data_IF_478030895006
#
_entry.id   IF_478030895006
#
_cell.length_a   1.000
_cell.length_b   1.000
_cell.length_c   1.000
_cell.angle_alpha   90.00
_cell.angle_beta   90.00
_cell.angle_gamma   90.00
#
_symmetry.space_group_name_H-M   'P 1'
#
loop_
_entity.id
_entity.type
_entity.pdbx_description
1 polymer ?
#
# COMPACT_ATOMS: atom_id res chain seq x y z
N UNK A 1 -14.58 -9.31 -19.60
CA UNK A 1 -14.79 -9.79 -18.43
C UNK A 1 -15.58 -8.81 -17.14
N UNK A 2 -15.71 -9.13 -15.99
CA UNK A 2 -16.43 -8.45 -14.89
C UNK A 2 -15.45 -7.35 -14.40
N UNK A 3 -14.41 -7.29 -14.26
CA UNK A 3 -13.38 -6.24 -14.10
C UNK A 3 -13.45 -5.20 -14.94
N UNK A 4 -13.12 -5.29 -16.40
CA UNK A 4 -13.65 -4.40 -17.49
C UNK A 4 -14.46 -3.74 -17.29
N UNK A 5 -15.98 -4.38 -17.32
CA UNK A 5 -17.36 -3.82 -16.95
C UNK A 5 -17.29 -2.61 -15.78
N UNK A 6 -17.01 -3.51 -15.03
CA UNK A 6 -16.33 -2.77 -13.38
C UNK A 6 -15.53 -1.09 -13.52
N UNK A 7 -14.93 -1.28 -14.33
CA UNK A 7 -13.71 0.31 -14.75
C UNK A 7 -14.64 1.10 -15.41
N UNK A 8 -15.42 0.41 -16.94
CA UNK A 8 -16.12 1.46 -17.83
C UNK A 8 -17.19 2.06 -16.98
N UNK A 9 -17.66 1.35 -15.71
CA UNK A 9 -19.05 1.78 -15.22
C UNK A 9 -18.66 3.24 -14.77
N UNK A 10 -17.70 3.29 -14.54
CA UNK A 10 -17.06 4.12 -13.02
C UNK A 10 -16.19 4.76 -14.40
N UNK A 11 -16.07 5.20 -15.87
CA UNK A 11 -15.84 6.06 -16.53
C UNK A 11 -13.88 5.80 -15.87
N UNK A 12 -13.54 5.10 -15.75
CA UNK A 12 -12.14 4.71 -15.33
C UNK A 12 -11.62 4.01 -16.32
N UNK A 13 -10.24 4.33 -17.07
CA UNK A 13 -9.52 4.34 -18.19
C UNK A 13 -8.62 2.73 -16.98
N UNK A 14 -8.72 1.54 -17.59
CA UNK A 14 -7.83 0.82 -17.10
C UNK A 14 -7.62 -0.61 -18.15
N UNK A 15 -5.89 -0.52 -18.15
CA UNK A 15 -5.20 -1.49 -19.10
C UNK A 15 -5.04 -2.69 -18.29
N UNK A 16 -5.82 -3.50 -18.91
CA UNK A 16 -6.00 -5.18 -18.33
C UNK A 16 -5.05 -6.08 -18.89
N UNK A 17 -4.31 -6.68 -18.19
CA UNK A 17 -3.23 -7.62 -18.86
C UNK A 17 -3.76 -9.13 -18.47
N UNK A 18 -4.39 -10.04 -19.40
CA UNK A 18 -5.10 -10.99 -19.31
C UNK A 18 -4.17 -12.15 -18.92
N UNK A 19 -4.66 -12.66 -18.21
CA UNK A 19 -3.61 -13.93 -17.48
C UNK A 19 -4.20 -15.36 -17.27
N UNK A 20 -4.00 -16.27 -17.55
CA UNK A 20 -4.90 -18.08 -17.16
C UNK A 20 -5.07 -17.90 -15.47
N UNK A 21 -6.28 -18.55 -15.65
CA UNK A 21 -6.84 -18.72 -13.97
C UNK A 21 -8.22 -17.69 -13.50
N UNK A 22 -8.36 -18.06 -12.59
CA UNK A 22 -9.28 -17.27 -11.81
C UNK A 22 -9.23 -16.62 -11.20
N UNK A 23 -10.00 -15.79 -10.95
CA UNK A 23 -9.96 -14.06 -10.06
C UNK A 23 -9.91 -14.90 -8.46
N UNK A 24 -8.54 -14.48 -7.87
CA UNK A 24 -8.92 -14.98 -6.16
C UNK A 24 -10.36 -14.71 -5.55
N UNK A 25 -10.28 -15.36 -4.46
CA UNK A 25 -11.42 -14.59 -3.90
C UNK A 25 -10.92 -14.86 -2.36
N UNK A 26 -11.38 -13.21 -1.91
CA UNK A 26 -11.19 -12.76 -0.27
C UNK A 26 -12.30 -13.42 0.51
N UNK A 27 -12.51 -14.02 1.16
CA UNK A 27 -13.90 -14.05 2.46
C UNK A 27 -13.77 -13.75 3.77
N UNK A 28 -14.62 -12.77 4.13
CA UNK A 28 -14.20 -11.68 5.54
C UNK A 28 -15.56 -12.43 5.92
N UNK A 29 -15.46 -12.79 7.10
CA UNK A 29 -16.70 -13.11 8.05
C UNK A 29 -16.60 -12.50 9.53
N UNK A 30 -17.69 -11.79 9.75
CA UNK A 30 -17.93 -11.66 10.63
C UNK A 30 -18.49 -11.76 11.56
N UNK A 31 -18.37 -12.30 13.07
CA UNK A 31 -19.32 -12.64 14.13
C UNK A 31 -20.44 -11.58 14.35
N UNK A 32 -20.99 -11.19 14.60
CA UNK A 32 -22.05 -10.03 15.19
C UNK A 32 -21.59 -10.52 16.72
N UNK A 33 -22.02 -11.93 17.23
CA UNK A 33 -21.90 -11.99 18.86
C UNK A 33 -20.62 -11.60 19.42
N UNK A 34 -19.72 -12.17 19.01
CA UNK A 34 -18.30 -11.86 19.33
C UNK A 34 -17.91 -10.24 18.63
N UNK A 35 -17.88 -9.99 18.15
CA UNK A 35 -16.82 -8.88 17.09
C UNK A 35 -15.82 -9.26 16.64
N UNK A 36 -15.71 -10.36 16.44
CA UNK A 36 -14.53 -11.04 15.99
C UNK A 36 -14.68 -11.44 14.01
N UNK A 37 -13.53 -11.02 13.47
CA UNK A 37 -13.32 -11.13 11.92
C UNK A 37 -12.16 -12.23 11.87
N UNK A 38 -12.84 -12.99 10.79
CA UNK A 38 -11.71 -13.88 9.86
C UNK A 38 -12.41 -13.74 8.79
N UNK A 39 -10.75 -13.63 8.49
CA UNK A 39 -10.57 -13.59 6.73
C UNK A 39 -9.93 -15.29 6.46
N UNK A 40 -10.46 -15.71 5.02
CA UNK A 40 -9.95 -16.59 4.64
C UNK A 40 -9.47 -15.80 2.81
N UNK A 41 -7.97 -15.98 2.71
CA UNK A 41 -7.50 -14.98 1.54
C UNK A 41 -6.62 -16.08 0.72
N UNK A 42 -7.16 -16.17 -0.31
CA UNK A 42 -6.72 -16.29 -1.50
C UNK A 42 -5.35 -16.45 -1.81
N UNK A 43 -4.11 -16.94 -2.25
CA UNK A 43 -3.26 -17.02 -2.79
C UNK A 43 -3.15 -16.04 -4.45
N UNK A 44 -4.11 -16.73 -5.19
CA UNK A 44 -4.74 -16.49 -6.39
C UNK A 44 -3.47 -17.51 -7.07
N UNK A 45 -3.86 -17.80 -8.40
CA UNK A 45 -2.76 -18.25 -9.24
C UNK A 45 -1.80 -18.40 -9.53
N UNK A 46 -0.46 -19.04 -9.30
CA UNK A 46 0.63 -18.91 -9.96
C UNK A 46 0.69 -17.85 -11.12
N UNK A 47 1.46 -17.30 -11.43
CA UNK A 47 1.40 -16.60 -12.96
C UNK A 47 3.37 -16.71 -13.32
N UNK A 48 3.40 -16.70 -14.80
CA UNK A 48 4.44 -16.87 -15.19
C UNK A 48 5.38 -15.48 -14.98
N UNK A 49 6.75 -15.61 -15.14
CA UNK A 49 7.67 -14.26 -14.25
C UNK A 49 7.14 -13.47 -15.63
N UNK A 50 7.30 -14.15 -17.03
CA UNK A 50 7.20 -13.08 -18.58
C UNK A 50 6.05 -12.00 -17.89
N UNK A 51 4.89 -12.87 -17.29
CA UNK A 51 3.62 -11.93 -17.01
C UNK A 51 4.04 -9.91 -16.49
N UNK A 52 5.08 -10.27 -14.91
CA UNK A 52 5.86 -9.16 -14.48
C UNK A 52 5.97 -8.27 -15.71
N UNK A 53 7.09 -8.97 -16.54
CA UNK A 53 7.64 -8.05 -17.66
C UNK A 53 6.41 -7.25 -18.19
N UNK A 54 5.38 -7.90 -18.40
CA UNK A 54 4.43 -7.29 -19.42
C UNK A 54 3.84 -6.01 -18.37
N UNK A 55 3.58 -6.50 -17.45
CA UNK A 55 3.17 -5.26 -16.12
C UNK A 55 4.09 -4.26 -16.39
N UNK A 56 5.21 -4.45 -16.01
CA UNK A 56 6.33 -3.53 -16.48
C UNK A 56 6.12 -2.62 -17.68
N UNK A 57 6.38 -3.24 -18.55
CA UNK A 57 6.30 -2.60 -20.01
C UNK A 57 5.14 -1.65 -20.33
N UNK A 58 3.56 -2.04 -19.83
CA UNK A 58 2.51 -1.20 -19.66
C UNK A 58 2.62 -0.01 -19.04
N UNK A 59 3.11 -0.41 -18.00
CA UNK A 59 3.45 0.77 -17.16
C UNK A 59 4.49 1.66 -17.52
N UNK A 60 5.68 1.45 -18.44
CA UNK A 60 6.14 2.00 -19.08
C UNK A 60 5.98 3.33 -19.76
N UNK A 61 5.15 2.40 -20.77
CA UNK A 61 4.38 2.95 -21.78
C UNK A 61 3.38 4.45 -21.34
N UNK A 62 3.26 4.43 -20.20
CA UNK A 62 2.07 5.64 -19.81
C UNK A 62 2.99 6.73 -18.35
N UNK A 63 4.28 6.54 -18.76
CA UNK A 63 4.67 7.35 -17.83
C UNK A 63 5.50 8.71 -17.74
N UNK A 64 5.28 8.70 -19.25
CA UNK A 64 5.63 9.81 -19.97
C UNK A 64 4.59 11.23 -19.62
N UNK A 65 3.31 10.51 -19.26
CA UNK A 65 2.21 11.26 -19.33
C UNK A 65 1.26 11.44 -17.63
N UNK A 66 2.23 10.40 -16.69
CA UNK A 66 1.89 10.47 -15.12
C UNK A 66 2.38 11.45 -14.79
N UNK A 67 1.38 11.71 -13.85
CA UNK A 67 2.14 12.73 -12.59
C UNK A 67 2.32 11.87 -11.46
N UNK A 68 1.75 10.84 -11.15
CA UNK A 68 2.21 9.99 -9.88
C UNK A 68 1.72 8.85 -10.19
N UNK A 69 2.91 7.78 -10.06
CA UNK A 69 2.50 6.38 -9.93
C UNK A 69 2.06 5.64 -8.67
N UNK A 70 0.81 5.02 -8.52
CA UNK A 70 0.57 4.28 -7.07
C UNK A 70 1.19 2.89 -7.29
N UNK A 71 1.81 2.46 -6.04
CA UNK A 71 2.05 1.01 -6.52
C UNK A 71 1.20 0.33 -5.36
N UNK A 72 0.55 -0.48 -5.68
CA UNK A 72 0.06 -0.72 -4.35
C UNK A 72 -0.89 -2.34 -4.55
N UNK A 73 -1.12 -3.02 -3.28
CA UNK A 73 -1.69 -4.30 -3.51
C UNK A 73 -0.84 -5.45 -3.04
N UNK A 74 -0.94 -6.89 -3.27
CA UNK A 74 -0.45 -8.18 -3.36
C UNK A 74 0.12 -8.44 -4.62
N UNK A 75 1.07 -8.76 -4.92
CA UNK A 75 1.46 -9.54 -5.90
C UNK A 75 1.08 -11.06 -6.46
N UNK A 76 0.71 -11.19 -7.27
CA UNK A 76 0.52 -13.03 -7.33
C UNK A 76 1.73 -13.54 -7.18
N UNK A 77 1.77 -14.98 -7.16
CA UNK A 77 2.57 -15.90 -6.87
C UNK A 77 3.50 -16.20 -7.98
N UNK A 78 4.62 -16.04 -8.14
CA UNK A 78 5.47 -16.37 -9.36
C UNK A 78 5.84 -14.86 -9.91
N UNK A 79 5.31 -13.60 -9.13
CA UNK A 79 6.07 -12.40 -9.13
C UNK A 79 7.66 -12.50 -8.08
N UNK A 80 8.56 -11.65 -9.04
CA UNK A 80 9.70 -11.69 -7.79
C UNK A 80 9.61 -10.62 -6.38
N UNK A 81 10.10 -10.92 -5.83
CA UNK A 81 10.14 -9.79 -4.67
C UNK A 81 10.61 -8.13 -4.92
N UNK A 82 11.35 -8.43 -5.85
CA UNK A 82 11.46 -6.53 -6.16
C UNK A 82 10.89 -5.75 -7.26
N UNK A 83 9.57 -6.28 -7.61
CA UNK A 83 8.22 -6.52 -8.67
C UNK A 83 8.69 -4.68 -8.55
N UNK A 84 8.10 -4.66 -7.15
CA UNK A 84 7.83 -2.95 -7.07
C UNK A 84 9.42 -2.25 -6.83
N UNK A 85 10.22 -2.32 -6.81
CA UNK A 85 11.42 -1.70 -7.29
C UNK A 85 11.80 -1.38 -8.15
N UNK A 86 11.56 -2.39 -9.38
CA UNK A 86 11.67 -2.49 -10.96
C UNK A 86 10.80 -0.84 -11.34
N UNK A 87 9.36 -0.98 -10.67
CA UNK A 87 8.43 -0.72 -11.36
C UNK A 87 8.84 0.99 -10.55
N UNK A 88 9.13 1.40 -9.67
CA UNK A 88 9.96 2.22 -8.78
C UNK A 88 11.30 3.09 -9.48
N UNK A 89 11.87 2.23 -10.44
CA UNK A 89 13.24 2.40 -10.96
C UNK A 89 12.47 2.98 -12.21
N UNK A 90 11.13 2.37 -12.41
CA UNK A 90 11.07 2.77 -14.31
C UNK A 90 10.45 4.37 -13.71
N UNK A 91 9.75 4.50 -12.78
CA UNK A 91 8.75 6.19 -12.68
C UNK A 91 10.14 6.75 -12.48
N UNK A 92 11.41 6.52 -11.96
CA UNK A 92 12.03 7.59 -11.45
C UNK A 92 12.95 7.61 -12.94
N UNK A 93 13.09 6.75 -13.89
CA UNK A 93 13.59 7.38 -15.28
C UNK A 93 13.15 8.41 -16.32
N UNK A 94 11.45 8.54 -16.01
CA UNK A 94 10.54 9.55 -16.13
C UNK A 94 10.93 10.75 -15.37
N UNK A 95 10.91 10.85 -14.32
CA UNK A 95 10.96 11.80 -13.19
C UNK A 95 9.24 11.82 -12.51
N UNK A 96 8.96 10.46 -12.58
CA UNK A 96 7.25 10.24 -11.78
C UNK A 96 7.62 10.07 -10.37
N UNK A 97 7.14 10.78 -9.29
CA UNK A 97 6.75 10.81 -8.28
C UNK A 97 6.04 9.31 -7.95
N UNK A 98 6.50 8.02 -7.03
CA UNK A 98 5.74 6.90 -7.01
C UNK A 98 5.22 6.86 -5.38
N UNK A 99 4.28 6.14 -5.42
CA UNK A 99 3.97 6.00 -3.75
C UNK A 99 3.56 4.22 -3.63
N UNK A 100 3.89 3.48 -2.40
CA UNK A 100 3.91 2.87 -2.31
C UNK A 100 3.55 1.67 -1.26
N UNK A 101 2.17 0.88 -1.19
CA UNK A 101 1.13 0.52 -0.80
C UNK A 101 2.09 -0.55 -0.66
N UNK A 102 2.38 -1.17 -0.21
CA UNK A 102 2.99 -2.56 0.07
C UNK A 102 3.22 -3.38 1.55
N UNK A 103 3.94 -4.96 1.44
CA UNK A 103 4.29 -5.14 3.31
C UNK A 103 5.14 -6.54 2.71
N UNK A 104 5.84 -6.57 3.45
CA UNK A 104 7.02 -7.74 3.59
C UNK A 104 8.15 -7.13 2.90
N UNK A 105 8.71 -8.29 2.18
CA UNK A 105 9.74 -8.52 0.67
C UNK A 105 9.51 -7.13 -0.32
N UNK A 106 8.27 -7.04 -0.63
CA UNK A 106 7.90 -6.08 -1.79
C UNK A 106 8.04 -4.59 -1.27
N UNK A 107 7.78 -4.37 0.32
CA UNK A 107 7.94 -3.09 0.55
C UNK A 107 9.25 -2.99 0.83
N UNK A 108 10.26 -4.15 1.09
CA UNK A 108 11.51 -3.85 1.73
C UNK A 108 12.47 -3.39 0.32
N UNK A 109 12.34 -4.01 -0.16
CA UNK A 109 12.98 -4.25 -1.70
C UNK A 109 12.17 -2.60 -2.27
N UNK A 110 11.17 -2.47 -2.73
CA UNK A 110 10.31 -1.37 -3.28
C UNK A 110 10.65 0.01 -2.41
N UNK A 111 11.23 -0.08 -1.23
CA UNK A 111 11.81 1.67 -0.74
C UNK A 111 13.06 1.81 -1.09
N UNK A 112 14.05 1.02 -1.55
CA UNK A 112 15.94 0.95 -2.30
C UNK A 112 15.14 2.15 -3.83
N UNK A 113 14.02 1.98 -4.21
CA UNK A 113 13.72 2.85 -5.27
C UNK A 113 13.25 4.44 -4.75
N UNK A 114 13.11 4.33 -3.48
CA UNK A 114 13.33 6.07 -3.12
C UNK A 114 11.58 6.39 -3.40
N UNK A 115 10.66 5.59 -2.79
CA UNK A 115 9.00 6.04 -3.20
C UNK A 115 8.89 7.75 -2.32
N UNK A 116 8.02 8.50 -2.86
CA UNK A 116 7.51 9.66 -2.08
C UNK A 116 6.89 9.36 -1.04
N UNK A 117 6.57 8.24 -0.97
CA UNK A 117 5.01 8.02 0.28
C UNK A 117 5.61 6.07 0.47
N UNK A 118 5.79 5.91 1.48
CA UNK A 118 5.39 4.99 2.15
C UNK A 118 4.01 4.92 2.78
N UNK A 119 3.09 3.55 3.09
CA UNK A 119 1.84 3.62 3.41
C UNK A 119 1.78 2.05 4.24
N UNK A 120 2.27 1.33 5.12
CA UNK A 120 1.79 0.58 5.82
C UNK A 120 0.81 0.46 6.45
N UNK A 121 -0.23 -1.01 6.74
CA UNK A 121 -1.07 -0.31 7.94
C UNK A 121 -0.25 -1.57 9.62
N UNK A 122 -0.73 -1.19 10.85
CA UNK A 122 -0.02 -1.83 11.45
C UNK A 122 0.34 -2.84 11.46
N UNK A 123 -0.72 -3.97 10.88
CA UNK A 123 0.06 -5.25 10.91
C UNK A 123 1.56 -5.42 9.78
N UNK A 124 0.94 -4.54 8.63
CA UNK A 124 2.38 -4.57 7.24
C UNK A 124 3.48 -4.08 7.75
N UNK A 125 3.20 -3.12 8.57
CA UNK A 125 4.58 -2.21 9.53
C UNK A 125 5.03 -3.64 10.18
N UNK A 126 4.71 -4.37 10.99
CA UNK A 126 5.16 -4.92 11.81
C UNK A 126 5.72 -6.43 11.50
N UNK A 127 4.88 -6.66 10.11
CA UNK A 127 4.89 -8.13 9.32
C UNK A 127 6.42 -7.92 8.46
N UNK A 128 7.12 -6.51 8.19
CA UNK A 128 7.85 -5.52 7.34
C UNK A 128 9.20 -5.56 8.96
N UNK A 129 8.86 -4.66 9.66
CA UNK A 129 9.99 -4.52 10.34
C UNK A 129 10.41 -5.08 11.78
N UNK A 130 9.46 -6.10 11.98
CA UNK A 130 9.40 -6.45 13.29
C UNK A 130 9.04 -5.83 15.00
N UNK A 131 8.52 -4.50 14.13
CA UNK A 131 8.18 -3.49 15.40
C UNK A 131 6.64 -3.16 15.39
N UNK A 132 5.77 -2.65 15.88
CA UNK A 132 4.53 -2.59 16.06
C UNK A 132 4.65 -1.05 16.38
N UNK A 133 3.86 -0.47 15.46
CA UNK A 133 4.01 1.25 15.20
C UNK A 133 3.42 1.78 16.46
N UNK A 134 3.82 2.35 17.11
CA UNK A 134 3.09 3.63 18.21
C UNK A 134 3.17 4.96 18.07
N UNK A 135 2.16 5.73 18.70
CA UNK A 135 2.14 7.32 18.98
C UNK A 135 3.10 7.43 19.88
N UNK A 136 4.96 6.86 20.12
CA UNK A 136 5.49 7.76 20.53
C UNK A 136 6.96 8.30 20.15
N UNK A 137 7.74 9.30 20.82
CA UNK A 137 8.74 9.65 20.41
C UNK A 137 9.48 9.08 19.66
N UNK A 138 10.08 7.94 20.67
CA UNK A 138 10.69 6.87 20.23
C UNK A 138 10.24 6.23 18.79
N UNK A 139 9.03 5.91 18.87
CA UNK A 139 8.53 5.35 17.57
C UNK A 139 9.47 6.41 16.03
N UNK A 140 8.55 7.51 16.48
CA UNK A 140 8.94 8.19 15.22
C UNK A 140 10.06 8.45 15.18
N UNK A 141 10.91 8.50 15.97
CA UNK A 141 11.84 8.81 15.52
C UNK A 141 13.34 7.60 14.69
N UNK A 142 12.72 6.38 15.36
CA UNK A 142 13.02 5.20 14.25
C UNK A 142 12.61 4.96 12.81
N UNK A 143 10.88 5.43 12.45
CA UNK A 143 10.61 5.45 11.44
C UNK A 143 10.75 6.50 10.75
N UNK A 144 11.34 7.95 11.37
CA UNK A 144 12.17 8.94 10.79
C UNK A 144 13.57 8.40 10.26
N UNK A 145 14.25 7.75 10.88
CA UNK A 145 15.29 6.88 10.32
C UNK A 145 15.16 6.40 8.88
N UNK A 146 14.67 5.44 9.26
CA UNK A 146 13.88 4.40 8.18
C UNK A 146 13.86 5.50 6.94
N UNK A 147 13.50 6.19 6.82
CA UNK A 147 12.56 7.34 5.57
C UNK A 147 13.62 7.93 5.15
N UNK A 148 14.95 9.20 6.01
CA UNK A 148 16.26 9.36 5.84
C UNK A 148 17.06 8.32 5.01
N UNK A 149 17.21 7.14 5.59
CA UNK A 149 17.70 6.31 4.58
C UNK A 149 17.66 6.05 3.36
N UNK A 150 16.56 5.77 2.74
CA UNK A 150 15.86 5.25 1.76
C UNK A 150 15.35 6.44 0.84
N UNK A 151 15.80 7.70 1.65
CA UNK A 151 14.89 8.83 1.24
C UNK A 151 14.05 8.99 0.34
N UNK A 152 13.15 8.52 1.54
CA UNK A 152 11.63 8.60 1.68
C UNK A 152 11.15 10.00 2.41
N UNK A 153 10.12 10.48 1.34
CA UNK A 153 9.66 12.03 2.07
C UNK A 153 8.55 12.04 3.25
N UNK A 154 8.01 10.68 3.06
CA UNK A 154 6.53 10.44 3.51
C UNK A 154 6.54 9.28 4.39
N UNK A 155 6.16 9.01 5.80
CA UNK A 155 5.70 7.42 6.15
C UNK A 155 4.82 8.02 6.50
N UNK A 156 3.16 7.27 6.07
CA UNK A 156 2.01 6.71 6.91
C UNK A 156 1.98 6.03 7.54
N UNK A 157 1.39 5.55 8.58
CA UNK A 157 0.86 3.85 8.88
C UNK A 157 -0.74 4.37 9.77
N UNK A 158 -1.56 3.56 9.21
CA UNK A 158 -2.87 3.43 9.68
C UNK A 158 -2.86 2.25 10.67
N UNK A 159 -3.31 2.99 11.97
CA UNK A 159 -3.28 2.27 13.28
C UNK A 159 -4.53 1.48 13.41
N UNK A 160 -5.53 1.97 12.69
CA UNK A 160 -7.15 0.92 12.87
C UNK A 160 -7.73 2.14 13.45
N UNK A 161 -8.36 0.92 14.63
CA UNK A 161 -9.05 2.41 15.50
C UNK A 161 -8.28 3.46 16.61
N UNK A 162 -7.20 3.08 16.48
CA UNK A 162 -5.94 4.36 17.21
C UNK A 162 -5.68 5.16 16.34
N UNK A 163 -6.56 5.25 14.86
CA UNK A 163 -6.22 6.35 14.15
C UNK A 163 -5.11 6.24 13.12
N UNK A 164 -4.24 7.01 12.48
CA UNK A 164 -3.34 7.36 11.95
C UNK A 164 -1.71 8.02 12.45
N UNK A 165 -1.06 7.65 11.30
CA UNK A 165 0.58 8.96 12.04
C UNK A 165 0.87 8.97 10.54
N UNK A 166 1.55 10.17 10.53
CA UNK A 166 2.31 10.74 9.31
C UNK A 166 3.85 10.88 9.86
N UNK A 167 4.85 10.54 9.14
CA UNK A 167 6.13 10.40 9.27
C UNK A 167 7.27 11.32 8.57
N UNK A 168 8.08 12.42 8.91
CA UNK A 168 8.70 12.94 7.89
C UNK A 168 10.19 13.61 8.58
N UNK A 169 11.04 12.87 7.74
CA UNK A 169 12.33 13.25 7.88
C UNK A 169 12.61 14.80 8.83
N UNK A 170 11.65 15.29 9.51
CA UNK A 170 10.99 16.64 10.12
C UNK A 170 10.19 16.78 11.40
N UNK A 171 9.35 16.07 10.72
CA UNK A 171 7.91 16.08 11.79
C UNK A 171 7.48 14.60 12.03
N UNK A 172 6.90 14.62 13.14
CA UNK A 172 5.57 13.79 13.01
C UNK A 172 4.28 14.32 13.12
N UNK A 173 2.71 13.87 12.63
CA UNK A 173 1.91 14.01 12.59
C UNK A 173 0.45 12.56 13.22
N UNK A 174 0.11 12.92 14.43
CA UNK A 174 -0.74 11.93 14.81
C UNK A 174 -2.40 12.81 14.40
N UNK A 175 -3.52 11.42 13.94
CA UNK A 175 -4.71 11.95 13.90
C UNK A 175 -5.65 11.07 14.81
N UNK A 176 -6.27 11.28 15.49
CA UNK A 176 -7.42 10.74 16.23
C UNK A 176 -8.31 9.69 15.29
N UNK A 177 -8.40 8.52 15.76
CA UNK A 177 -9.55 7.92 14.50
C UNK A 177 -11.06 8.59 15.30
N UNK A 178 -11.77 8.56 13.61
CA UNK A 178 -13.16 9.27 14.01
C UNK A 178 -14.10 7.86 14.28
N UNK A 179 -14.48 8.11 15.21
CA UNK A 179 -16.04 7.21 15.63
C UNK A 179 -16.42 7.03 14.28
N UNK A 180 -16.81 6.39 14.04
CA UNK A 180 -17.70 5.66 12.83
C UNK A 180 -18.69 4.35 13.57
N UNK A 181 -20.22 4.29 13.57
CA UNK A 181 -20.14 2.95 13.29
C UNK A 181 -20.56 2.34 11.78
N UNK A 182 -19.48 1.02 12.15
CA UNK A 182 -18.50 0.02 11.03
C UNK A 182 -20.00 -0.09 10.91
N UNK A 183 -20.98 -0.48 9.61
CA UNK A 183 -21.55 -1.33 9.08
C UNK A 183 -21.24 -2.05 8.31
N UNK A 184 -20.55 -2.60 8.00
CA UNK A 184 -18.92 -2.88 6.98
C UNK A 184 -17.42 -2.98 6.79
N UNK A 185 -17.01 -3.83 6.56
CA UNK A 185 -15.79 -4.45 6.39
C UNK A 185 -14.82 -3.66 5.81
N UNK A 186 -14.84 -2.52 5.40
CA UNK A 186 -14.18 -1.24 4.93
C UNK A 186 -14.50 -0.24 5.35
N UNK A 187 -13.34 -0.02 6.60
CA UNK A 187 -13.34 1.39 7.37
C UNK A 187 -12.58 2.74 6.13
N UNK A 188 -13.31 3.64 5.58
CA UNK A 188 -12.43 4.34 5.18
C UNK A 188 -12.25 5.66 6.30
N UNK A 189 -10.71 5.75 6.25
CA UNK A 189 -10.81 6.71 7.28
C UNK A 189 -11.57 8.69 7.13
N UNK A 190 -12.49 9.10 6.95
CA UNK A 190 -12.39 10.28 6.10
C UNK A 190 -12.68 10.97 7.88
N UNK A 191 -11.92 11.75 8.18
CA UNK A 191 -11.96 12.38 9.57
C UNK A 191 -12.13 14.06 9.76
N UNK A 192 -12.12 14.65 10.59
CA UNK A 192 -12.52 16.07 10.55
C UNK A 192 -11.02 16.19 11.43
N UNK A 193 -10.29 16.98 11.32
CA UNK A 193 -8.85 16.76 11.40
C UNK A 193 -8.59 17.80 13.39
N UNK A 194 -7.94 16.84 14.09
CA UNK A 194 -7.38 17.23 15.13
C UNK A 194 -6.56 16.51 15.05
N UNK A 195 -5.34 17.44 14.03
CA UNK A 195 -3.74 16.66 13.89
C UNK A 195 -3.12 17.49 15.29
N UNK A 196 -2.09 16.42 16.09
CA UNK A 196 -0.92 16.65 17.05
C UNK A 196 -0.07 16.45 16.50
N UNK A 197 0.90 17.72 16.40
CA UNK A 197 2.61 17.68 16.33
C UNK A 197 3.31 16.69 17.19
N UNK A 198 3.52 15.66 17.28
CA UNK A 198 4.68 15.26 17.71
C UNK A 198 6.05 15.68 17.41
N UNK A 199 7.03 15.89 18.43
CA UNK A 199 8.31 17.12 17.72
C UNK A 199 9.15 16.06 18.12
#
# INVERSE_FOLDING_TARGET
GEAADFFKQRDMDAELIPVPGNVRINIKLFETSTGCMTEFNEKGTPLHPETAVDVIRAVKNVLSTTSVLILGGSVPPGFPDDFYYELGESAQEYDVPFILDASGPLLLNGMEASPVLIKPNEEEYYATFGVHPSVTQEFCASYRQILIEHNIAYGAVSLGEKGALLVTPEAAWYSEPVSVDVKGVQGAIYGKHSSEVIL
#
